data_IF_255631667836
#
_entry.id   IF_255631667836
#
_cell.length_a   1.000
_cell.length_b   1.000
_cell.length_c   1.000
_cell.angle_alpha   90.00
_cell.angle_beta   90.00
_cell.angle_gamma   90.00
#
_symmetry.space_group_name_H-M   'P 1'
#
loop_
_entity.id
_entity.type
_entity.pdbx_description
1 polymer ?
#
# COMPACT_ATOMS: atom_id res chain seq x y z
N UNK A 1 8.76 12.72 -7.87
CA UNK A 1 8.76 11.18 -7.59
C UNK A 1 7.41 11.25 -6.44
N UNK A 2 6.46 9.99 -6.91
CA UNK A 2 5.72 9.88 -5.87
C UNK A 2 5.71 8.68 -4.74
N UNK A 3 5.40 8.63 -3.71
CA UNK A 3 5.04 7.52 -2.96
C UNK A 3 3.33 6.97 -2.71
N UNK A 4 3.16 5.54 -3.56
CA UNK A 4 2.38 5.43 -3.41
C UNK A 4 2.03 4.05 -2.06
N UNK A 5 1.02 4.36 -1.32
CA UNK A 5 0.83 3.64 -0.04
C UNK A 5 -0.34 2.48 -0.66
N UNK A 6 0.35 1.53 -0.61
CA UNK A 6 -0.45 0.53 -0.67
C UNK A 6 -0.90 -0.97 0.41
N UNK A 7 -1.65 -1.84 0.01
CA UNK A 7 -2.29 -2.55 0.52
C UNK A 7 -1.69 -3.96 0.18
N UNK A 8 -0.84 -4.58 0.64
CA UNK A 8 -0.78 -6.19 -0.20
C UNK A 8 -2.10 -7.67 -0.42
N UNK A 9 -2.20 -7.54 -1.65
CA UNK A 9 -3.43 -8.51 -1.61
C UNK A 9 -3.20 -9.74 -0.77
N UNK A 10 -2.22 -10.22 -0.22
CA UNK A 10 -1.90 -11.74 0.19
C UNK A 10 -2.07 -11.50 1.77
N UNK A 11 -1.18 -10.88 1.83
CA UNK A 11 -1.26 -10.83 3.49
C UNK A 11 -1.91 -9.80 4.23
N UNK A 12 -2.07 -8.48 3.21
CA UNK A 12 -3.23 -7.48 4.41
C UNK A 12 -1.88 -6.22 4.62
N UNK A 13 -0.45 -6.75 4.63
CA UNK A 13 0.24 -5.26 5.08
C UNK A 13 0.18 -4.10 4.10
N UNK A 14 0.24 -3.54 5.41
CA UNK A 14 0.62 -1.77 4.35
C UNK A 14 2.08 -1.40 4.44
N UNK A 15 2.17 -0.65 3.04
CA UNK A 15 3.59 -0.43 2.50
C UNK A 15 3.66 0.91 1.43
N UNK A 16 4.51 1.89 1.71
CA UNK A 16 4.92 2.42 0.71
C UNK A 16 5.60 2.16 -0.71
N UNK A 17 5.32 2.72 -1.58
CA UNK A 17 6.15 2.29 -3.06
C UNK A 17 6.35 3.67 -3.59
N UNK A 18 7.79 3.85 -3.94
CA UNK A 18 7.77 4.40 -5.19
C UNK A 18 8.02 3.79 -5.98
N UNK A 19 7.75 2.66 -6.69
CA UNK A 19 7.71 1.88 -8.25
C UNK A 19 6.38 1.90 -8.85
N UNK A 20 6.74 1.87 -9.69
CA UNK A 20 5.29 2.40 -10.84
C UNK A 20 4.70 1.52 -11.38
N UNK A 21 5.57 0.22 -11.60
CA UNK A 21 4.98 -1.21 -12.70
C UNK A 21 4.85 -2.57 -11.60
N UNK A 22 5.75 -2.35 -10.68
CA UNK A 22 5.92 -4.14 -9.19
C UNK A 22 5.75 -3.07 -8.00
N UNK A 23 4.90 -4.29 -7.13
CA UNK A 23 4.66 -4.02 -5.77
C UNK A 23 5.33 -5.23 -5.01
N UNK A 24 6.45 -4.75 -4.29
CA UNK A 24 7.22 -6.45 -3.77
C UNK A 24 6.68 -5.75 -1.85
N UNK A 25 5.86 -6.76 -2.00
CA UNK A 25 5.72 -7.03 -0.45
C UNK A 25 7.01 -7.58 0.43
N UNK A 26 7.76 -6.35 2.00
CA UNK A 26 8.62 -6.71 2.72
C UNK A 26 8.32 -8.08 3.56
N UNK A 27 6.75 -7.95 4.20
CA UNK A 27 6.58 -8.92 5.01
C UNK A 27 6.19 -10.37 4.41
N UNK A 28 5.87 -10.55 3.30
CA UNK A 28 5.33 -12.13 2.75
C UNK A 28 6.31 -12.31 1.44
N UNK A 29 6.95 -11.13 1.41
CA UNK A 29 7.96 -11.42 -0.05
C UNK A 29 7.73 -11.54 -1.31
N UNK A 30 5.87 -11.32 -1.97
CA UNK A 30 5.50 -11.96 -2.82
C UNK A 30 5.47 -10.23 -3.81
N UNK A 31 5.68 -10.20 -5.05
CA UNK A 31 5.09 -9.28 -5.59
C UNK A 31 3.75 -9.53 -6.58
N UNK A 32 3.56 -8.21 -7.24
CA UNK A 32 2.38 -8.25 -7.88
C UNK A 32 2.30 -6.77 -8.40
N UNK A 33 2.07 -6.78 -9.87
CA UNK A 33 1.95 -6.06 -10.90
C UNK A 33 1.10 -4.34 -10.24
N UNK A 34 2.08 -3.35 -10.56
CA UNK A 34 0.94 -1.93 -10.07
C UNK A 34 -0.33 -1.82 -11.32
N UNK A 35 -1.00 -2.43 -11.54
CA UNK A 35 -1.80 -1.96 -12.37
C UNK A 35 -2.48 -0.91 -12.65
N UNK A 36 -2.04 0.41 -13.08
CA UNK A 36 -2.89 1.46 -13.58
C UNK A 36 -4.34 1.70 -14.24
N UNK A 37 -4.44 0.32 -14.92
CA UNK A 37 -5.77 0.15 -15.60
C UNK A 37 -6.71 -0.30 -14.85
N UNK A 38 -6.43 -1.19 -14.19
CA UNK A 38 -7.41 -2.22 -13.51
C UNK A 38 -8.62 -1.72 -12.54
N UNK A 39 -9.21 -1.37 -12.88
CA UNK A 39 -10.46 -1.08 -11.34
C UNK A 39 -11.14 -2.26 -11.22
N UNK A 40 -11.10 -3.08 -11.79
CA UNK A 40 -12.21 -4.86 -11.18
C UNK A 40 -11.47 -5.69 -11.52
N UNK A 41 -9.67 -5.81 -11.12
CA UNK A 41 -9.09 -7.47 -11.25
C UNK A 41 -8.63 -7.26 -9.85
N UNK A 42 -7.85 -8.61 -9.45
CA UNK A 42 -7.27 -8.70 -7.88
C UNK A 42 -6.12 -7.93 -7.94
N UNK A 43 -5.89 -7.07 -8.30
CA UNK A 43 -4.66 -6.11 -8.37
C UNK A 43 -4.43 -5.21 -7.04
N UNK A 44 -3.08 -4.96 -7.46
CA UNK A 44 -2.85 -4.32 -5.46
C UNK A 44 -3.69 -3.30 -5.13
N UNK A 45 -4.16 -3.03 -4.45
CA UNK A 45 -4.42 -1.95 -3.90
C UNK A 45 -3.89 -0.61 -3.13
N UNK A 46 -4.03 0.04 -4.23
CA UNK A 46 -3.29 1.67 -3.40
C UNK A 46 -4.69 2.15 -2.96
N UNK A 47 -4.46 2.50 -1.41
CA UNK A 47 -4.89 3.71 -0.65
C UNK A 47 -4.77 5.14 -0.87
N UNK A 48 -3.37 5.74 -1.14
CA UNK A 48 -3.16 6.82 -1.58
C UNK A 48 -1.85 7.04 -1.74
N UNK A 49 -2.02 7.86 -2.28
CA UNK A 49 -0.65 8.61 -3.11
C UNK A 49 -0.24 10.09 -2.50
N UNK A 50 1.30 9.90 -1.99
CA UNK A 50 1.91 11.04 -1.50
C UNK A 50 2.89 11.92 -2.26
N UNK A 51 3.29 13.04 -2.14
CA UNK A 51 4.53 13.55 -2.73
C UNK A 51 5.81 13.39 -1.75
N UNK A 52 5.71 12.90 -0.42
CA UNK A 52 6.77 13.01 0.30
C UNK A 52 6.61 11.33 1.10
N UNK A 53 7.96 11.18 1.19
CA UNK A 53 8.21 9.50 2.17
C UNK A 53 7.76 9.28 3.29
N UNK A 54 8.16 10.81 4.25
CA UNK A 54 7.50 10.88 5.86
C UNK A 54 5.58 10.96 5.75
N UNK A 55 5.26 11.68 4.79
CA UNK A 55 3.61 11.97 4.74
C UNK A 55 3.48 10.23 4.42
N UNK A 56 3.85 9.43 3.86
CA UNK A 56 3.58 8.13 3.47
C UNK A 56 3.88 6.82 4.40
N UNK A 57 5.07 7.55 5.23
CA UNK A 57 5.32 6.22 6.26
C UNK A 57 3.87 6.64 7.70
N UNK A 58 3.94 7.56 7.87
CA UNK A 58 2.93 8.70 8.56
C UNK A 58 1.21 8.19 8.61
N UNK A 59 0.87 8.13 7.34
CA UNK A 59 -0.31 7.85 7.06
C UNK A 59 -0.32 6.26 7.26
N UNK A 60 0.55 5.42 6.68
CA UNK A 60 0.24 4.07 7.55
C UNK A 60 0.26 3.91 8.62
N UNK A 61 1.22 4.44 9.84
CA UNK A 61 1.14 4.34 11.36
C UNK A 61 -0.47 4.50 11.75
N UNK A 62 -0.80 5.63 11.18
CA UNK A 62 -2.40 6.12 11.61
C UNK A 62 -3.50 5.25 10.92
N UNK A 63 -3.04 4.89 10.13
CA UNK A 63 -4.12 3.77 9.42
C UNK A 63 -4.32 2.55 10.05
N UNK A 64 -2.72 1.81 10.40
CA UNK A 64 -2.68 0.68 11.25
C UNK A 64 -2.98 1.47 12.70
N UNK A 65 -3.57 2.39 13.44
CA UNK A 65 -3.64 2.25 14.86
C UNK A 65 -5.33 2.73 14.44
N UNK A 66 -5.71 3.43 13.77
CA UNK A 66 -7.57 3.57 13.28
C UNK A 66 -7.98 1.96 13.42
N UNK A 67 -7.34 1.15 12.30
CA UNK A 67 -8.03 -0.24 12.03
C UNK A 67 -7.98 -1.44 13.74
N UNK A 68 -7.01 -0.92 14.21
CA UNK A 68 -6.73 -1.33 15.47
C UNK A 68 -8.00 -0.80 16.42
N UNK A 69 -8.17 0.07 16.46
CA UNK A 69 -9.26 0.96 17.54
C UNK A 69 -10.50 0.55 17.01
N UNK A 70 -10.88 0.17 15.83
CA UNK A 70 -11.88 -0.36 15.19
C UNK A 70 -13.03 -1.78 15.64
N UNK A 71 -11.46 -2.50 16.45
CA UNK A 71 -11.67 -3.78 17.06
C UNK A 71 -12.42 -4.16 18.11
N UNK A 72 -12.67 -3.08 18.68
CA UNK A 72 -13.59 -2.94 19.95
C UNK A 72 -14.78 -2.88 19.89
#
# INVERSE_FOLDING_TARGET
MSFKVCQCPKCGNLQATQSETTFKCFRCNKSTTINPKSKLGPGLKILKTFSDGKQAADFIIEFTKLKYQKKE
#
